data_IF_984943998748
#
_entry.id   IF_984943998748
#
_cell.length_a   1.000
_cell.length_b   1.000
_cell.length_c   1.000
_cell.angle_alpha   90.00
_cell.angle_beta   90.00
_cell.angle_gamma   90.00
#
_symmetry.space_group_name_H-M   'P 1'
#
loop_
_entity.id
_entity.type
_entity.pdbx_description
1 polymer ?
#
# COMPACT_ATOMS: atom_id res chain seq x y z
N UNK A 1 14.46 -9.49 -14.74
CA UNK A 1 13.24 -8.44 -13.57
C UNK A 1 11.89 -7.98 -13.90
N UNK A 2 10.97 -8.57 -12.80
CA UNK A 2 9.56 -8.77 -12.71
C UNK A 2 9.13 -6.99 -12.35
N UNK A 3 7.98 -6.72 -12.56
CA UNK A 3 7.50 -5.30 -12.49
C UNK A 3 6.48 -5.86 -11.45
N UNK A 4 6.40 -4.66 -10.45
CA UNK A 4 5.06 -4.91 -9.81
C UNK A 4 5.00 -3.65 -9.79
N UNK A 5 3.57 -3.29 -9.25
CA UNK A 5 2.54 -1.96 -8.79
C UNK A 5 1.91 -1.72 -8.15
N UNK A 6 2.57 -0.98 -7.16
CA UNK A 6 1.62 -0.55 -5.58
C UNK A 6 0.70 0.03 -5.47
N UNK A 7 -0.57 -1.07 -4.92
CA UNK A 7 -1.79 0.28 -4.56
C UNK A 7 -1.21 0.88 -3.60
N UNK A 8 -2.18 1.79 -2.85
CA UNK A 8 -1.97 2.67 -2.07
C UNK A 8 -2.16 2.09 -0.33
N UNK A 9 -2.59 0.83 -0.26
CA UNK A 9 -3.06 0.09 0.98
C UNK A 9 -1.92 -0.77 1.14
N UNK A 10 -1.08 -1.58 0.43
CA UNK A 10 0.21 -1.96 0.85
C UNK A 10 1.44 -0.85 0.87
N UNK A 11 1.08 0.36 0.48
CA UNK A 11 2.52 1.06 1.13
C UNK A 11 1.69 1.63 2.61
N UNK A 12 0.41 1.96 2.69
CA UNK A 12 -0.02 2.45 3.84
C UNK A 12 0.61 1.74 5.08
N UNK A 13 0.49 0.52 4.75
CA UNK A 13 0.03 -0.67 5.74
C UNK A 13 1.60 -1.34 6.16
N UNK A 14 2.60 -1.09 5.16
CA UNK A 14 3.94 -1.38 5.20
C UNK A 14 4.24 -2.68 5.08
N UNK A 15 3.18 -3.49 4.57
CA UNK A 15 3.10 -4.53 4.25
C UNK A 15 4.54 -4.65 2.91
N UNK A 16 4.90 -3.77 1.90
CA UNK A 16 5.39 -3.44 0.89
C UNK A 16 6.88 -3.80 1.15
N UNK A 17 7.54 -2.77 2.29
CA UNK A 17 8.45 -2.56 2.60
C UNK A 17 8.95 -3.77 3.66
N UNK A 18 7.77 -4.50 4.35
CA UNK A 18 8.62 -5.77 4.84
C UNK A 18 8.67 -7.00 4.24
N UNK A 19 7.51 -7.18 2.80
CA UNK A 19 8.15 -7.97 1.58
C UNK A 19 9.58 -7.50 1.00
N UNK A 20 9.92 -6.43 0.59
CA UNK A 20 11.38 -6.13 0.45
C UNK A 20 12.36 -7.12 1.81
N UNK A 21 11.96 -6.89 2.79
CA UNK A 21 13.03 -6.75 4.11
C UNK A 21 12.77 -8.29 4.32
N UNK A 22 11.86 -8.99 4.17
CA UNK A 22 12.09 -10.61 4.32
C UNK A 22 12.63 -11.38 3.04
N UNK A 23 13.13 -10.37 1.90
CA UNK A 23 13.23 -10.82 0.51
C UNK A 23 12.59 -11.82 -0.43
N UNK A 24 10.99 -11.85 0.38
CA UNK A 24 10.17 -12.15 -0.74
C UNK A 24 9.86 -11.44 -1.63
N UNK A 25 10.54 -10.09 -1.84
CA UNK A 25 10.24 -9.18 -3.15
C UNK A 25 11.90 -9.32 -3.61
N UNK A 26 12.35 -9.96 -4.54
CA UNK A 26 13.82 -9.62 -5.05
C UNK A 26 13.31 -9.04 -6.62
N UNK A 27 14.50 -8.33 -7.40
CA UNK A 27 14.60 -8.52 -8.74
C UNK A 27 13.39 -7.71 -9.32
N UNK A 28 12.99 -6.69 -8.75
CA UNK A 28 12.00 -6.20 -8.80
C UNK A 28 11.72 -4.91 -9.04
N UNK A 29 11.07 -4.47 -10.43
CA UNK A 29 10.87 -2.80 -10.29
C UNK A 29 9.87 -2.78 -9.74
N UNK A 30 9.67 -2.00 -8.98
CA UNK A 30 8.58 -1.07 -7.85
C UNK A 30 8.31 -0.32 -8.78
N UNK A 31 6.79 0.19 -9.11
CA UNK A 31 6.28 1.45 -9.78
C UNK A 31 5.05 2.10 -8.61
N UNK A 32 5.27 3.23 -8.34
CA UNK A 32 4.52 3.65 -7.58
C UNK A 32 3.32 4.61 -8.73
N UNK A 33 2.35 3.99 -8.71
CA UNK A 33 1.58 5.20 -9.68
C UNK A 33 1.24 6.51 -8.97
N UNK A 34 1.60 7.63 -9.89
CA UNK A 34 1.68 8.92 -9.91
C UNK A 34 0.63 9.41 -9.09
N UNK A 35 -0.67 8.80 -9.31
CA UNK A 35 -1.82 9.08 -8.72
C UNK A 35 -2.35 8.33 -6.62
N UNK A 36 -1.32 7.52 -6.68
CA UNK A 36 -0.80 7.42 -5.31
C UNK A 36 -0.04 8.20 -4.61
N UNK A 37 0.53 8.92 -5.15
CA UNK A 37 1.67 9.60 -4.94
C UNK A 37 0.87 11.05 -4.71
N UNK A 38 0.30 11.20 -5.58
CA UNK A 38 -0.54 12.58 -5.70
C UNK A 38 -1.43 12.71 -4.30
N UNK A 39 -2.50 11.28 -4.59
CA UNK A 39 -3.41 11.23 -3.01
C UNK A 39 -2.70 11.19 -1.59
N UNK A 40 -1.64 10.74 -1.63
CA UNK A 40 -0.50 10.78 -0.22
C UNK A 40 -0.30 11.97 0.12
N UNK A 41 0.00 12.96 -1.20
CA UNK A 41 0.38 14.20 -1.03
C UNK A 41 -0.72 14.99 -0.11
N UNK A 42 -1.90 15.02 -0.66
CA UNK A 42 -3.08 15.85 -0.64
C UNK A 42 -3.74 15.38 0.65
N UNK A 43 -3.67 14.54 0.80
CA UNK A 43 -4.25 13.91 2.29
C UNK A 43 -2.85 14.63 3.69
N UNK A 44 -1.85 14.32 3.03
CA UNK A 44 -1.01 14.88 4.28
C UNK A 44 -1.33 16.48 4.39
N UNK A 45 -1.35 17.45 3.21
CA UNK A 45 -1.34 18.77 3.30
C UNK A 45 -2.63 18.61 3.91
N UNK A 46 -4.01 18.52 4.08
CA UNK A 46 -5.28 18.03 4.86
C UNK A 46 -5.30 17.45 6.18
N UNK A 47 -3.66 17.63 6.75
CA UNK A 47 -3.49 16.97 8.07
C UNK A 47 -3.96 15.54 8.40
N UNK A 48 -4.49 14.48 7.11
CA UNK A 48 -4.61 13.60 7.39
C UNK A 48 -3.33 12.68 7.64
N UNK A 49 -3.28 11.40 9.04
CA UNK A 49 -2.56 10.69 9.34
C UNK A 49 -2.01 9.77 8.25
N UNK A 50 -2.49 9.26 7.48
CA UNK A 50 -2.83 8.07 6.20
C UNK A 50 -1.45 8.69 5.40
N UNK A 51 -2.10 10.09 4.98
CA UNK A 51 -1.11 10.74 3.97
C UNK A 51 0.39 10.76 4.38
N UNK A 52 0.41 11.24 5.97
CA UNK A 52 2.07 11.40 6.28
C UNK A 52 2.99 10.02 6.70
N UNK A 53 1.83 8.50 6.59
CA UNK A 53 2.75 7.37 6.97
C UNK A 53 2.62 7.12 5.77
N UNK A 54 1.77 7.50 4.52
CA UNK A 54 2.45 6.47 3.26
C UNK A 54 3.46 7.35 2.57
N UNK A 55 3.80 8.62 3.04
CA UNK A 55 4.79 9.36 1.89
C UNK A 55 5.95 9.03 3.32
N UNK A 56 6.05 8.70 4.59
CA UNK A 56 7.16 8.26 4.82
C UNK A 56 7.12 6.49 4.84
N UNK A 57 6.61 6.29 4.21
CA UNK A 57 6.39 4.13 3.70
C UNK A 57 7.29 4.89 1.87
N UNK A 58 6.95 5.58 1.20
CA UNK A 58 7.83 5.91 0.33
C UNK A 58 9.07 6.15 0.27
N UNK A 59 9.77 6.92 1.01
CA UNK A 59 10.86 7.51 1.73
C UNK A 59 11.80 6.33 2.14
N UNK A 60 11.47 5.16 3.11
CA UNK A 60 11.78 3.61 3.84
C UNK A 60 11.81 3.27 2.24
N UNK A 61 10.76 3.25 1.54
CA UNK A 61 11.13 2.12 -0.02
C UNK A 61 12.15 2.73 -0.59
N UNK A 62 12.20 3.94 -0.82
CA UNK A 62 13.47 4.55 -1.45
C UNK A 62 14.95 3.66 -0.73
N UNK A 63 15.15 4.15 0.19
CA UNK A 63 16.21 3.67 1.23
C UNK A 63 16.16 2.34 0.94
N UNK A 64 15.49 1.18 1.18
CA UNK A 64 15.22 0.16 1.05
C UNK A 64 15.62 -0.66 -0.47
N UNK A 65 15.58 0.23 -1.70
CA UNK A 65 15.74 0.02 -3.00
C UNK A 65 17.46 0.08 -3.08
N UNK A 66 18.01 0.83 -2.44
CA UNK A 66 19.34 1.11 -2.30
C UNK A 66 20.45 0.33 -1.77
N UNK A 67 19.71 -0.73 -1.20
CA UNK A 67 20.20 -1.50 -0.19
C UNK A 67 20.09 -3.14 -0.44
N UNK A 68 18.79 -3.05 -1.54
CA UNK A 68 18.60 -4.61 -1.85
C UNK A 68 18.61 -4.58 -3.58
N UNK A 69 18.92 -3.47 -4.04
CA UNK A 69 19.22 -3.54 -5.57
C UNK A 69 17.91 -3.34 -6.05
N UNK A 70 16.80 -2.99 -5.32
CA UNK A 70 15.79 -2.63 -6.27
C UNK A 70 15.33 -0.62 -7.31
N UNK A 71 14.69 -1.22 -7.83
CA UNK A 71 14.14 -0.10 -8.68
C UNK A 71 12.67 0.31 -8.32
N UNK A 72 12.87 2.07 -7.96
CA UNK A 72 11.49 2.65 -7.74
C UNK A 72 11.23 3.65 -8.86
N UNK A 73 10.04 3.63 -9.00
CA UNK A 73 9.78 4.41 -10.18
C UNK A 73 8.49 5.09 -10.14
N UNK A 74 8.74 6.20 -10.31
CA UNK A 74 6.90 6.93 -10.22
C UNK A 74 6.75 7.05 -11.83
N UNK A 75 5.17 6.60 -11.76
CA UNK A 75 4.55 6.60 -13.45
C UNK A 75 3.30 6.50 -13.32
N UNK A 76 2.70 7.13 -14.38
CA UNK A 76 1.27 7.12 -14.84
C UNK A 76 0.71 8.51 -14.90
N UNK A 77 -0.37 8.97 -14.69
CA UNK A 77 -1.05 10.23 -15.07
C UNK A 77 -1.00 10.80 -13.92
N UNK A 78 -1.42 12.12 -13.55
CA UNK A 78 -1.49 12.61 -12.15
C UNK A 78 -3.64 12.42 -12.72
N UNK A 79 -3.61 12.39 -11.20
CA UNK A 79 -5.06 12.43 -10.81
C UNK A 79 -5.72 14.22 -11.49
N UNK A 80 -7.12 14.24 -11.85
CA UNK A 80 -7.53 15.50 -11.96
C UNK A 80 -7.94 16.20 -10.46
N UNK A 81 -7.92 17.46 -10.16
CA UNK A 81 -7.68 18.01 -9.10
C UNK A 81 -9.42 17.49 -8.32
N UNK A 82 -10.22 17.02 -8.84
CA UNK A 82 -11.86 16.58 -8.65
C UNK A 82 -11.66 15.62 -8.45
N UNK A 83 -10.82 14.40 -9.04
CA UNK A 83 -10.61 13.13 -8.72
C UNK A 83 -10.36 12.87 -7.00
N UNK A 84 -9.11 13.57 -6.64
CA UNK A 84 -9.01 14.17 -5.74
C UNK A 84 -9.52 14.30 -4.80
N UNK A 85 -9.97 15.29 -4.40
CA UNK A 85 -11.31 16.85 -3.69
C UNK A 85 -11.97 15.43 -3.57
N UNK A 86 -12.89 15.00 -4.56
CA UNK A 86 -14.26 14.99 -4.14
C UNK A 86 -14.28 13.30 -3.66
N UNK A 87 -12.91 12.51 -3.29
CA UNK A 87 -12.50 11.41 -2.54
C UNK A 87 -13.65 10.56 -3.51
N UNK A 88 -13.38 10.57 -4.79
CA UNK A 88 -13.71 9.54 -6.04
C UNK A 88 -12.71 8.43 -5.83
N UNK A 89 -12.28 7.89 -4.60
CA UNK A 89 -12.01 6.36 -4.41
C UNK A 89 -11.79 5.36 -6.08
N UNK A 90 -12.16 5.60 -6.47
CA UNK A 90 -12.94 4.47 -7.50
C UNK A 90 -12.05 5.32 -8.73
N UNK A 91 -12.36 6.22 -9.08
CA UNK A 91 -11.36 6.66 -9.84
C UNK A 91 -9.60 6.76 -9.98
N UNK A 92 -8.74 6.97 -8.50
CA UNK A 92 -8.02 6.87 -8.07
C UNK A 92 -7.32 5.56 -8.34
N UNK A 93 -8.57 4.09 -8.21
CA UNK A 93 -8.50 2.94 -8.42
C UNK A 93 -7.81 2.70 -9.71
N UNK A 94 -8.65 3.35 -10.88
CA UNK A 94 -9.00 2.86 -11.93
C UNK A 94 -7.52 3.36 -12.32
N UNK A 95 -7.25 4.51 -12.28
CA UNK A 95 -5.77 4.83 -12.69
C UNK A 95 -4.87 3.83 -12.38
N UNK A 96 -4.78 3.56 -10.95
CA UNK A 96 -3.66 2.22 -10.43
C UNK A 96 -3.96 0.99 -11.47
N UNK A 97 -4.81 0.46 -11.75
CA UNK A 97 -4.73 -0.46 -12.47
C UNK A 97 -4.48 -0.17 -13.86
N UNK A 98 -4.65 1.08 -14.58
CA UNK A 98 -4.30 1.55 -15.67
C UNK A 98 -2.60 1.39 -15.69
N UNK A 99 -1.82 1.81 -14.63
CA UNK A 99 -0.84 1.87 -14.82
C UNK A 99 -0.24 0.57 -14.99
N UNK A 100 -0.73 -0.98 -14.10
CA UNK A 100 -0.54 -1.69 -14.45
C UNK A 100 -0.66 -2.64 -15.41
N UNK A 101 -1.56 -1.91 -16.30
CA UNK A 101 -1.65 -2.70 -17.68
C UNK A 101 -0.56 -2.18 -18.46
N UNK A 102 -0.50 -0.75 -18.38
CA UNK A 102 0.45 -0.28 -19.42
C UNK A 102 1.81 -0.82 -19.10
N UNK A 103 2.43 -1.32 -18.23
CA UNK A 103 3.78 -1.70 -17.50
C UNK A 103 3.61 -2.81 -17.63
N UNK A 104 2.93 -4.00 -17.64
CA UNK A 104 2.49 -4.89 -18.29
C UNK A 104 2.87 -5.93 -16.36
N UNK A 105 2.89 -4.90 -15.59
CA UNK A 105 2.44 -5.47 -14.21
C UNK A 105 2.26 -6.17 -13.30
N UNK A 106 2.55 -6.91 -12.27
CA UNK A 106 1.56 -7.42 -11.06
C UNK A 106 1.41 -6.39 -9.93
N UNK A 107 -0.04 -6.10 -9.89
CA UNK A 107 -0.65 -5.42 -8.99
C UNK A 107 -0.55 -5.94 -7.81
N UNK A 108 0.15 -5.06 -6.50
CA UNK A 108 0.16 -5.53 -5.25
C UNK A 108 -1.17 -4.75 -4.28
N UNK A 109 -1.20 -5.53 -3.61
CA UNK A 109 -2.76 -4.44 -2.60
C UNK A 109 -2.81 -5.11 -1.75
N UNK A 110 -3.62 -4.51 -1.20
CA UNK A 110 -3.92 -5.15 0.74
C UNK A 110 -5.35 -4.51 0.69
N UNK A 111 -6.18 -4.16 -0.53
CA UNK A 111 -7.39 -3.74 -0.93
C UNK A 111 -8.27 -5.05 -1.50
N UNK A 112 -9.02 -5.65 -0.72
CA UNK A 112 -10.00 -7.09 -1.08
C UNK A 112 -10.89 -6.30 -2.85
N UNK A 113 -11.67 -5.35 -2.51
CA UNK A 113 -12.23 -5.03 -3.66
C UNK A 113 -11.52 -4.58 -4.50
N UNK A 114 -10.24 -3.55 -4.65
CA UNK A 114 -9.23 -3.55 -5.80
C UNK A 114 -8.94 -4.83 -6.39
N UNK A 115 -8.40 -6.08 -5.72
CA UNK A 115 -7.79 -7.27 -5.83
C UNK A 115 -8.70 -8.06 -7.02
N UNK A 116 -10.50 -7.72 -6.07
CA UNK A 116 -11.06 -8.34 -7.39
C UNK A 116 -11.46 -7.81 -8.89
N UNK A 117 -11.48 -6.47 -8.59
CA UNK A 117 -11.13 -5.52 -9.88
C UNK A 117 -10.04 -5.23 -10.68
N UNK A 118 -8.95 -5.97 -10.43
CA UNK A 118 -8.04 -6.11 -10.86
C UNK A 118 -7.72 -7.35 -11.43
N UNK A 119 -8.23 -8.05 -11.08
CA UNK A 119 -9.06 -10.00 -11.47
C UNK A 119 -9.44 -9.86 -12.47
N UNK A 120 -10.50 -8.79 -12.56
CA UNK A 120 -11.78 -9.18 -13.62
C UNK A 120 -11.08 -8.12 -14.54
N UNK A 121 -10.60 -7.56 -14.83
CA UNK A 121 -9.82 -6.74 -15.78
C UNK A 121 -8.65 -7.14 -17.13
N UNK A 122 -8.27 -8.32 -16.00
CA UNK A 122 -7.11 -9.52 -16.84
C UNK A 122 -5.99 -9.01 -15.92
N UNK A 123 -6.05 -8.25 -14.80
CA UNK A 123 -4.69 -7.67 -14.45
C UNK A 123 -4.14 -8.71 -13.11
N UNK A 124 -2.82 -8.95 -13.75
CA UNK A 124 -2.44 -10.09 -12.55
C UNK A 124 -2.04 -9.63 -11.08
N UNK A 125 -2.35 -10.16 -9.94
CA UNK A 125 -2.26 -9.09 -8.83
C UNK A 125 -1.81 -10.00 -7.54
N UNK A 126 -1.31 -9.42 -6.56
CA UNK A 126 -1.01 -10.30 -5.13
C UNK A 126 -1.69 -9.52 -4.63
N UNK A 127 -2.58 -10.51 -3.09
CA UNK A 127 -3.44 -9.95 -2.21
C UNK A 127 -2.29 -9.98 -1.06
N UNK A 128 -2.42 -8.77 -0.44
CA UNK A 128 -1.34 -9.16 1.00
C UNK A 128 -2.42 -8.75 1.92
N UNK A 129 -2.40 -9.33 2.68
CA UNK A 129 -3.94 -9.21 4.11
C UNK A 129 -2.45 -7.94 5.15
N UNK A 130 -3.57 -7.38 5.88
CA UNK A 130 -3.27 -6.03 6.46
C UNK A 130 -2.89 -6.87 7.81
N UNK A 131 -1.83 -6.43 8.32
CA UNK A 131 -1.22 -6.62 9.79
C UNK A 131 -1.76 -6.76 10.91
N UNK A 132 -2.36 -5.18 10.84
CA UNK A 132 -3.15 -4.03 11.80
C UNK A 132 -3.63 -4.82 12.87
N UNK A 133 -4.61 -6.13 11.85
CA UNK A 133 -5.72 -6.63 13.21
C UNK A 133 -4.68 -7.48 14.27
N UNK A 134 -3.59 -8.16 13.40
CA UNK A 134 -2.91 -8.73 14.39
C UNK A 134 -2.09 -7.89 15.67
N UNK A 135 -1.48 -6.58 15.40
CA UNK A 135 -1.42 -6.09 16.48
C UNK A 135 -2.66 -5.35 17.16
N UNK A 136 -3.24 -5.28 16.84
CA UNK A 136 -4.40 -5.01 17.47
C UNK A 136 -4.92 -6.12 18.62
N UNK A 137 -5.15 -7.19 18.09
CA UNK A 137 -5.42 -8.43 18.78
C UNK A 137 -4.44 -8.87 19.91
N UNK A 138 -3.13 -8.29 19.71
CA UNK A 138 -2.37 -8.61 21.16
C UNK A 138 -1.99 -7.31 21.63
N UNK A 139 -2.31 -6.41 21.42
CA UNK A 139 -2.77 -5.43 22.43
C UNK A 139 -3.89 -5.47 23.23
N UNK A 140 -5.01 -5.80 22.76
CA UNK A 140 -6.18 -6.56 23.30
C UNK A 140 -5.93 -7.27 24.34
N UNK A 141 -5.08 -8.41 23.83
CA UNK A 141 -5.07 -9.09 24.65
C UNK A 141 -4.11 -8.85 25.86
N UNK A 142 -3.09 -8.15 25.71
CA UNK A 142 -2.46 -7.42 27.07
C UNK A 142 -3.30 -6.65 27.91
N UNK A 143 -4.04 -6.48 27.62
CA UNK A 143 -4.90 -5.29 28.81
C UNK A 143 -5.59 -6.27 29.17
N UNK A 144 -6.36 -7.45 28.57
CA UNK A 144 -7.18 -8.29 29.25
C UNK A 144 -6.35 -9.33 30.80
N UNK A 145 -5.29 -9.42 30.13
CA UNK A 145 -4.40 -10.21 31.31
C UNK A 145 -4.50 -8.91 32.59
N UNK A 146 -4.30 -8.14 32.49
CA UNK A 146 -4.09 -7.12 33.47
C UNK A 146 -5.31 -6.55 34.12
N UNK A 147 -6.51 -6.30 33.65
CA UNK A 147 -7.53 -6.50 34.20
C UNK A 147 -8.88 -7.42 35.04
N UNK A 148 -8.45 -7.83 35.06
CA UNK A 148 -8.99 -8.83 34.97
C UNK A 148 -9.11 -9.15 35.69
N UNK A 149 -8.32 -9.08 35.62
CA UNK A 149 -8.54 -9.27 35.94
C UNK A 149 -8.84 -9.54 36.12
N UNK A 150 -8.60 -9.52 35.24
CA UNK A 150 -9.06 -9.60 34.96
C UNK A 150 -9.02 -9.99 34.29
N UNK A 151 -8.69 -10.35 34.43
CA UNK A 151 -9.01 -10.97 33.91
C UNK A 151 -9.44 -11.24 33.81
N UNK A 152 -8.97 -11.68 33.45
CA UNK A 152 -8.91 -12.09 33.31
C UNK A 152 -8.81 -12.62 33.36
N UNK A 153 -8.65 -12.86 33.28
CA UNK A 153 -8.87 -13.79 32.87
C UNK A 153 -8.85 -13.57 33.23
N UNK A 154 -8.03 -13.70 32.92
CA UNK A 154 -7.84 -13.99 32.74
C UNK A 154 -8.28 -14.32 32.71
#
# INVERSE_FOLDING_TARGET
MNTLVADTSVIINGNLSEQITSGSIRDFEIIIPQAVFDELQSQASNHKQQGFIGLEQIQKLNKLSENFGLKILLKGSHPAIDDIKFAASGRIDALIIDVAKQNHAILYTSDKVQHLVAQAEDVETVFLKTKIIKEELEFLKFFDTNTMSIHLKE
#
